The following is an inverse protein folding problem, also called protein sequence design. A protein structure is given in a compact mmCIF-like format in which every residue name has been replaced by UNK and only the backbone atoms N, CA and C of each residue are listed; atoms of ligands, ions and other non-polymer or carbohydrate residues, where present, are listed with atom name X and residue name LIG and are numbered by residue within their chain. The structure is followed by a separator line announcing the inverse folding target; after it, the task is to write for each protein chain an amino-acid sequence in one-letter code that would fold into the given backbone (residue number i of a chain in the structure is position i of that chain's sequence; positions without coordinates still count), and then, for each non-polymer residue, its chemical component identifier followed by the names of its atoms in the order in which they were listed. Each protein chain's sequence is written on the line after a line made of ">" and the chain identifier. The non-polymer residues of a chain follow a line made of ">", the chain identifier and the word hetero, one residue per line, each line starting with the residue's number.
data_IF_648603539704
#
_entry.id   IF_648603539704
#
_cell.length_a   1.000
_cell.length_b   1.000
_cell.length_c   1.000
_cell.angle_alpha   90.00
_cell.angle_beta   90.00
_cell.angle_gamma   90.00
#
_symmetry.space_group_name_H-M   'P 1'
#
loop_
_entity.id
_entity.type
_entity.pdbx_description
1 polymer ?
#
# COMPACT_ATOMS: atom_id res chain seq x y z
N UNK A 1 0.89 -50.06 -27.27
CA UNK A 1 0.87 -49.19 -26.42
C UNK A 1 2.49 -48.67 -26.01
N UNK A 2 1.91 -47.50 -26.39
CA UNK A 2 3.29 -46.37 -25.76
C UNK A 2 2.55 -45.13 -25.49
N UNK A 3 2.77 -44.71 -24.72
CA UNK A 3 2.02 -43.17 -24.14
C UNK A 3 3.27 -42.30 -24.33
N UNK A 4 3.50 -41.07 -24.98
CA UNK A 4 4.23 -39.87 -25.20
C UNK A 4 3.99 -39.23 -23.68
N UNK A 5 4.85 -38.96 -23.04
CA UNK A 5 5.00 -37.94 -21.96
C UNK A 5 5.47 -36.53 -22.55
N UNK A 6 3.88 -35.62 -22.57
CA UNK A 6 4.22 -34.55 -22.74
C UNK A 6 4.93 -33.50 -21.73
N UNK A 7 5.89 -33.02 -21.95
CA UNK A 7 6.87 -32.29 -21.00
C UNK A 7 6.12 -30.63 -21.23
N UNK A 8 5.51 -30.69 -20.20
CA UNK A 8 4.68 -29.46 -19.67
C UNK A 8 6.14 -28.74 -19.70
N UNK A 9 6.44 -27.15 -20.24
CA UNK A 9 7.12 -26.23 -19.75
C UNK A 9 6.39 -25.35 -18.99
N UNK A 10 6.51 -25.15 -17.83
CA UNK A 10 5.54 -24.23 -16.81
C UNK A 10 6.89 -22.92 -16.75
N UNK A 11 6.74 -21.91 -17.76
CA UNK A 11 7.80 -20.59 -17.19
C UNK A 11 7.14 -20.31 -16.02
N UNK A 12 8.05 -20.05 -14.78
CA UNK A 12 7.26 -19.31 -13.90
C UNK A 12 7.71 -17.94 -14.38
N UNK A 13 7.07 -16.69 -13.96
CA UNK A 13 7.01 -15.42 -14.54
C UNK A 13 8.32 -15.13 -12.72
N UNK A 14 9.38 -14.74 -13.56
CA UNK A 14 10.45 -14.49 -12.80
C UNK A 14 9.60 -12.99 -12.01
N UNK A 15 9.18 -12.46 -10.94
CA UNK A 15 9.32 -11.46 -10.08
C UNK A 15 10.35 -11.08 -10.46
N UNK A 16 10.75 -9.81 -10.97
CA UNK A 16 11.91 -8.89 -10.77
C UNK A 16 11.40 -8.21 -9.95
N UNK A 17 12.25 -8.75 -8.64
CA UNK A 17 12.66 -7.91 -7.20
C UNK A 17 13.01 -6.77 -7.84
N UNK A 18 12.34 -5.48 -7.44
CA UNK A 18 12.78 -4.47 -7.65
C UNK A 18 13.84 -3.95 -6.26
N UNK A 19 15.41 -3.76 -6.88
CA UNK A 19 16.04 -3.35 -5.68
C UNK A 19 15.17 -2.19 -4.97
N UNK A 20 15.16 -2.47 -3.79
CA UNK A 20 14.58 -1.18 -2.79
C UNK A 20 15.09 0.19 -3.21
N UNK A 21 15.09 1.41 -3.58
CA UNK A 21 14.82 2.94 -3.31
C UNK A 21 16.40 2.98 -2.30
N UNK A 22 17.31 3.61 -2.68
CA UNK A 22 18.69 3.81 -1.61
C UNK A 22 17.92 5.40 -1.26
N UNK A 23 17.40 5.15 0.39
CA UNK A 23 16.75 6.83 0.49
C UNK A 23 16.14 6.82 1.87
N UNK A 24 16.34 7.93 2.75
CA UNK A 24 15.47 7.65 3.74
C UNK A 24 13.90 7.23 3.85
N UNK A 25 12.88 7.39 5.04
CA UNK A 25 11.98 6.87 5.15
C UNK A 25 11.05 7.68 4.21
N UNK A 26 11.34 8.94 3.78
CA UNK A 26 10.58 9.88 3.25
C UNK A 26 10.36 9.05 1.57
N UNK A 27 11.71 8.87 1.39
CA UNK A 27 12.05 8.40 -0.21
C UNK A 27 11.35 6.98 -0.07
N UNK A 28 11.47 5.96 0.48
CA UNK A 28 10.33 4.74 0.47
C UNK A 28 8.97 5.03 0.68
N UNK A 29 8.51 6.19 1.26
CA UNK A 29 6.66 6.38 1.29
C UNK A 29 7.05 6.93 -0.10
N UNK A 30 7.27 7.67 -0.82
CA UNK A 30 6.80 8.33 -1.63
C UNK A 30 6.91 6.85 -3.27
N UNK A 31 7.76 6.50 -2.68
CA UNK A 31 8.32 5.53 -3.93
C UNK A 31 7.25 3.88 -3.76
N UNK A 32 6.71 4.21 -2.62
CA UNK A 32 6.26 3.33 -2.13
C UNK A 32 4.21 3.82 -2.92
N UNK A 33 3.59 5.26 -2.30
CA UNK A 33 3.05 5.46 -2.51
C UNK A 33 2.54 6.02 -4.11
N UNK A 34 3.63 6.31 -5.15
CA UNK A 34 3.88 5.97 -6.17
C UNK A 34 3.12 5.16 -6.62
N UNK A 35 3.81 3.95 -6.46
CA UNK A 35 3.31 2.67 -6.38
C UNK A 35 2.45 1.65 -6.47
N UNK A 36 1.63 1.90 -5.02
CA UNK A 36 0.44 1.85 -4.40
C UNK A 36 -1.16 2.18 -5.37
N UNK A 37 -2.24 1.50 -5.29
CA UNK A 37 -3.17 1.99 -5.61
C UNK A 37 -3.72 3.33 -5.08
N UNK A 38 -4.33 4.41 -6.03
CA UNK A 38 -4.63 5.65 -5.72
C UNK A 38 -5.89 6.14 -6.54
N UNK A 39 -6.50 6.87 -5.94
CA UNK A 39 -8.14 7.32 -6.02
C UNK A 39 -7.70 8.69 -6.08
N UNK A 40 -9.14 9.54 -6.30
CA UNK A 40 -9.72 10.73 -5.88
C UNK A 40 -8.13 11.75 -6.35
N UNK A 41 -6.75 12.37 -7.56
CA UNK A 41 -6.61 13.08 -7.95
C UNK A 41 -5.46 13.00 -7.24
N UNK A 42 -5.05 11.87 -6.86
CA UNK A 42 -4.15 11.36 -6.45
C UNK A 42 -3.80 11.74 -4.95
N UNK A 43 -5.05 11.98 -4.41
CA UNK A 43 -5.00 12.46 -2.38
C UNK A 43 -5.37 11.66 -1.96
N UNK A 44 -5.57 10.14 -2.16
CA UNK A 44 -6.10 9.31 -1.75
C UNK A 44 -5.60 7.97 -1.94
N UNK A 45 -4.46 6.90 -1.00
CA UNK A 45 -4.08 5.71 -1.12
C UNK A 45 -4.90 4.27 -0.61
N UNK A 46 -4.98 3.44 -1.48
CA UNK A 46 -5.51 2.35 -0.50
C UNK A 46 -4.46 1.40 0.80
N UNK A 47 -4.62 1.94 1.69
CA UNK A 47 -3.87 0.92 2.96
C UNK A 47 -3.39 -0.04 2.68
N UNK A 48 -4.23 -1.29 2.01
CA UNK A 48 -3.73 -2.50 1.79
C UNK A 48 -2.39 -2.60 0.84
N UNK A 49 -2.51 -1.67 -0.27
CA UNK A 49 -1.37 -1.45 -1.11
C UNK A 49 -0.69 -0.79 -0.99
N UNK A 50 -0.90 0.40 -0.36
CA UNK A 50 0.78 1.13 0.55
C UNK A 50 1.08 0.34 1.16
N UNK A 51 0.90 -0.39 2.00
CA UNK A 51 1.56 -1.08 3.27
C UNK A 51 2.42 -2.52 2.04
N UNK A 52 1.64 -3.06 1.63
CA UNK A 52 2.15 -4.21 0.68
C UNK A 52 3.86 -3.43 -0.57
N UNK A 53 3.47 -2.43 -0.34
CA UNK A 53 4.72 -1.42 -1.22
C UNK A 53 5.87 -1.21 -0.33
N UNK A 54 5.26 -0.44 0.67
CA UNK A 54 6.16 -0.37 2.15
C UNK A 54 7.03 -1.43 2.86
N UNK A 55 5.96 -2.53 2.52
CA UNK A 55 6.89 -3.88 2.88
C UNK A 55 7.83 -4.67 1.98
N UNK A 56 7.48 -4.19 0.91
CA UNK A 56 8.17 -4.30 -0.21
C UNK A 56 9.75 -3.92 -0.56
N UNK A 57 9.89 -2.39 -0.12
CA UNK A 57 10.70 -1.42 -0.51
C UNK A 57 11.48 -1.08 0.88
N UNK A 58 11.08 -1.46 1.98
CA UNK A 58 11.75 -1.35 3.42
C UNK A 58 12.82 -2.17 3.53
N UNK A 59 14.10 -2.13 4.12
CA UNK A 59 14.77 -3.01 4.82
C UNK A 59 14.49 -3.00 6.49
N UNK A 60 14.00 -1.84 6.34
CA UNK A 60 14.27 -1.89 8.59
C UNK A 60 13.00 -2.82 8.51
N UNK A 61 13.54 -3.54 9.78
CA UNK A 61 12.46 -4.77 10.22
C UNK A 61 11.37 -4.23 11.20
N UNK A 62 11.08 -3.29 11.82
CA UNK A 62 10.09 -2.50 12.21
C UNK A 62 9.27 -2.06 11.36
N UNK A 63 9.98 -1.43 11.02
CA UNK A 63 8.42 -0.72 9.31
C UNK A 63 8.43 -1.87 8.56
N UNK A 64 8.83 -2.91 8.45
CA UNK A 64 8.20 -4.65 7.75
C UNK A 64 7.20 -5.09 8.24
N UNK A 65 7.71 -5.39 9.50
CA UNK A 65 7.06 -5.92 10.69
C UNK A 65 5.15 -4.92 10.98
N UNK A 66 5.25 -3.85 10.89
CA UNK A 66 4.22 -2.84 11.06
C UNK A 66 3.18 -2.81 9.68
N UNK A 67 3.64 -2.78 8.48
CA UNK A 67 3.43 -3.23 7.17
C UNK A 67 2.86 -4.40 7.31
N UNK A 68 3.59 -5.57 7.53
CA UNK A 68 2.48 -6.86 7.88
C UNK A 68 1.50 -7.19 8.78
N UNK A 69 1.61 -6.32 9.94
CA UNK A 69 0.77 -6.41 10.60
C UNK A 69 -0.41 -5.71 10.25
N UNK A 70 -0.18 -4.28 9.25
CA UNK A 70 -1.85 -3.54 8.71
C UNK A 70 -2.28 -4.45 7.58
N UNK A 71 -1.40 -5.43 7.10
CA UNK A 71 -1.91 -6.06 6.28
C UNK A 71 -2.97 -7.42 6.33
N UNK A 72 -2.67 -7.70 7.86
CA UNK A 72 -3.28 -8.93 8.74
C UNK A 72 -4.94 -8.35 8.72
N UNK A 73 -4.62 -6.76 9.47
CA UNK A 73 -5.50 -6.35 10.36
C UNK A 73 -6.98 -6.19 8.89
N UNK A 74 -6.04 -5.81 7.93
CA UNK A 74 -7.10 -5.96 6.52
C UNK A 74 -7.61 -6.72 6.01
N UNK A 75 -7.47 -8.22 6.17
CA UNK A 75 -7.93 -9.52 5.68
C UNK A 75 -9.26 -9.33 6.47
N UNK A 76 -10.47 -9.71 5.33
CA UNK A 76 -11.59 -9.80 5.09
C UNK A 76 -12.41 -10.99 6.36
N UNK A 77 -13.30 -10.90 7.12
CA UNK A 77 -13.74 -11.67 8.44
C UNK A 77 -14.41 -10.96 9.27
N UNK A 78 -15.75 -11.75 9.27
CA UNK A 78 -16.79 -11.84 10.61
C UNK A 78 -16.39 -10.43 11.28
N UNK A 79 -15.40 -10.71 12.11
CA UNK A 79 -14.57 -10.29 13.67
C UNK A 79 -13.40 -9.00 13.46
N UNK A 80 -13.68 -8.99 11.33
CA UNK A 80 -12.39 -8.11 11.40
C UNK A 80 -12.56 -6.56 11.09
N UNK A 81 -11.49 -5.84 11.19
CA UNK A 81 -11.46 -4.54 10.68
C UNK A 81 -12.65 -4.22 9.20
N UNK A 82 -12.49 -5.04 8.32
CA UNK A 82 -12.81 -5.08 6.87
C UNK A 82 -14.36 -6.14 7.64
N UNK A 83 -14.98 -6.41 7.50
CA UNK A 83 -16.06 -7.18 7.29
C UNK A 83 -16.33 -7.95 6.14
N UNK A 84 -16.45 -7.29 5.15
CA UNK A 84 -16.35 -8.19 3.50
C UNK A 84 -15.61 -6.54 2.50
N UNK A 85 -14.95 -7.36 1.51
CA UNK A 85 -14.64 -6.69 0.36
C UNK A 85 -14.74 -7.22 -0.78
N UNK A 86 -14.90 -6.53 -1.85
CA UNK A 86 -15.43 -7.60 -3.48
C UNK A 86 -14.91 -6.14 -4.26
N UNK A 87 -14.40 -6.78 -5.24
CA UNK A 87 -13.64 -6.09 -6.41
C UNK A 87 -14.34 -6.07 -8.01
N UNK A 88 -14.83 -5.27 -8.36
CA UNK A 88 -14.90 -5.43 -9.86
C UNK A 88 -14.07 -5.02 -10.81
N UNK A 89 -13.16 -5.78 -11.93
CA UNK A 89 -12.45 -5.58 -12.71
C UNK A 89 -10.61 -5.57 -12.32
N UNK A 90 -10.06 -5.68 -13.00
CA UNK A 90 -8.83 -5.98 -12.62
C UNK A 90 -7.54 -4.59 -11.90
N UNK A 91 -8.37 -3.59 -12.51
CA UNK A 91 -8.00 -1.85 -11.84
C UNK A 91 -7.60 -2.10 -10.79
N UNK A 92 -8.64 -2.53 -9.74
CA UNK A 92 -8.80 -2.65 -8.54
C UNK A 92 -8.86 -3.82 -7.38
N UNK A 93 -8.38 -5.21 -8.07
CA UNK A 93 -7.91 -6.29 -7.99
C UNK A 93 -7.59 -6.59 -6.57
N UNK A 94 -6.49 -5.39 -5.97
CA UNK A 94 -5.39 -5.39 -5.03
C UNK A 94 -5.96 -4.42 -4.39
N UNK A 95 -6.97 -3.90 -4.23
CA UNK A 95 -7.30 -2.94 -2.54
C UNK A 95 -7.77 -3.83 -1.58
N UNK A 96 -8.24 -3.43 -0.95
CA UNK A 96 -8.29 -3.88 0.37
C UNK A 96 -9.85 -3.06 1.17
N UNK A 97 -10.31 -2.44 0.65
CA UNK A 97 -11.49 -1.68 0.78
C UNK A 97 -11.59 -0.67 1.69
N UNK A 98 -10.26 0.24 1.91
CA UNK A 98 -9.78 0.44 2.64
C UNK A 98 -8.57 1.78 2.36
N UNK A 99 -9.01 3.25 2.24
CA UNK A 99 -8.12 4.46 1.87
C UNK A 99 -8.07 5.41 2.80
N UNK A 100 -6.54 5.67 2.92
CA UNK A 100 -5.96 6.85 3.69
C UNK A 100 -5.44 8.36 2.71
N UNK A 101 -5.93 9.48 3.65
CA UNK A 101 -5.52 10.21 3.14
C UNK A 101 -4.03 10.55 2.84
N UNK A 102 -3.73 10.45 1.80
CA UNK A 102 -1.98 10.67 1.46
C UNK A 102 -1.88 11.29 0.61
N UNK A 103 -1.77 12.60 0.06
CA UNK A 103 -1.84 13.65 -0.97
C UNK A 103 -0.40 13.67 -1.33
N UNK A 104 -0.04 13.75 -2.80
CA UNK A 104 1.14 13.79 -3.64
C UNK A 104 1.51 15.16 -3.00
N UNK A 105 2.82 15.54 -2.80
CA UNK A 105 3.38 16.63 -2.35
C UNK A 105 3.36 17.92 -3.34
N UNK A 106 2.83 17.40 -4.93
CA UNK A 106 2.06 18.56 -5.79
C UNK A 106 1.20 18.99 -4.96
N UNK A 107 0.21 18.32 -4.63
CA UNK A 107 -1.32 18.93 -4.67
C UNK A 107 -1.68 19.67 -3.54
N UNK A 108 -0.67 19.65 -2.45
CA UNK A 108 -1.06 20.17 -0.87
C UNK A 108 -2.03 19.57 0.04
N UNK A 109 -1.98 20.26 1.44
CA UNK A 109 -1.95 19.58 2.17
C UNK A 109 -4.17 20.33 2.46
N UNK A 110 -4.98 19.50 3.24
CA UNK A 110 -6.52 20.68 3.16
C UNK A 110 -6.49 21.05 4.29
N UNK A 111 -6.52 21.98 4.25
CA UNK A 111 -6.41 22.91 5.52
C UNK A 111 -7.53 22.36 6.73
N UNK A 112 -8.50 21.93 6.39
CA UNK A 112 -9.50 20.92 7.02
C UNK A 112 -9.26 19.79 7.55
N UNK A 113 -7.84 19.08 7.33
CA UNK A 113 -7.77 17.62 7.53
C UNK A 113 -7.28 17.33 9.32
N UNK A 114 -6.92 18.39 9.67
CA UNK A 114 -6.22 18.51 10.59
C UNK A 114 -7.26 18.36 12.10
N UNK A 115 -8.49 18.50 11.63
CA UNK A 115 -9.65 18.48 12.49
C UNK A 115 -10.56 17.50 12.43
N UNK A 116 -9.87 16.63 11.45
CA UNK A 116 -10.67 14.91 11.70
C UNK A 116 -9.67 14.26 13.00
N UNK A 117 -10.53 13.42 13.98
CA UNK A 117 -10.23 13.18 15.01
C UNK A 117 -8.87 11.80 14.76
N UNK A 118 -9.41 11.09 13.66
CA UNK A 118 -8.09 10.22 12.95
C UNK A 118 -6.87 11.22 12.99
N UNK A 119 -7.04 12.31 12.81
CA UNK A 119 -5.77 13.25 12.22
C UNK A 119 -5.19 13.40 13.96
N UNK A 120 -6.13 13.83 14.39
CA UNK A 120 -5.37 14.14 16.01
C UNK A 120 -5.05 13.18 17.04
N UNK A 121 -5.77 12.41 16.59
CA UNK A 121 -5.40 10.98 18.13
C UNK A 121 -4.19 10.09 17.32
N UNK A 122 -4.07 10.08 15.93
CA UNK A 122 -2.97 9.19 15.45
C UNK A 122 -1.37 9.81 14.94
N UNK A 123 -1.78 11.44 14.87
CA UNK A 123 -0.53 11.93 14.69
C UNK A 123 -0.43 12.51 13.32
N UNK A 124 -1.43 11.53 12.31
CA UNK A 124 -1.15 11.12 10.59
C UNK A 124 -1.13 13.03 9.79
N UNK A 125 -1.65 13.58 10.35
CA UNK A 125 -1.63 15.40 10.08
C UNK A 125 0.45 15.55 10.08
N UNK A 126 0.89 15.38 11.28
CA UNK A 126 2.00 15.61 11.18
C UNK A 126 2.85 14.59 10.26
N UNK A 127 2.78 13.26 9.89
CA UNK A 127 3.25 12.37 9.40
C UNK A 127 3.12 13.23 7.64
N UNK A 128 1.77 13.55 7.30
CA UNK A 128 1.52 13.91 6.05
C UNK A 128 2.68 15.43 5.98
N UNK A 129 2.56 16.05 6.83
CA UNK A 129 2.96 17.55 7.03
C UNK A 129 4.58 17.29 6.36
N UNK A 130 5.26 16.39 7.42
CA UNK A 130 6.54 15.68 7.02
C UNK A 130 6.89 15.64 5.59
N UNK A 131 6.21 14.60 4.90
CA UNK A 131 6.02 13.75 3.87
C UNK A 131 6.06 14.79 2.74
N UNK A 132 5.05 15.69 2.95
CA UNK A 132 4.49 16.98 1.51
C UNK A 132 5.74 18.19 1.64
N UNK A 133 6.48 18.31 2.63
CA UNK A 133 7.54 19.32 2.82
C UNK A 133 8.73 19.09 2.57
N UNK A 134 9.34 18.28 2.71
CA UNK A 134 10.89 17.70 2.77
C UNK A 134 11.02 17.70 0.88
#
# INVERSE_FOLDING_TARGET
>A
MARRASRCHLRTPRLRLRTPPAGGPRTQLWTAQKAAKRFWQNTLADVGSLAAEIRRATRDAPTRAAADAVLAALMPGPDGFVVAEAHRGAGVAACTGVTVYLPSPLVGVSRFYADLDFAREHGWRSMVDAYVRA
#
